data_IF_621386806538
#
_entry.id   IF_621386806538
#
_cell.length_a   1.000
_cell.length_b   1.000
_cell.length_c   1.000
_cell.angle_alpha   90.00
_cell.angle_beta   90.00
_cell.angle_gamma   90.00
#
_symmetry.space_group_name_H-M   'P 1'
#
loop_
_entity.id
_entity.type
_entity.pdbx_description
1 polymer ?
#
# COMPACT_ATOMS: atom_id res chain seq x y z
N UNK A 1 15.18 5.66 6.73
CA UNK A 1 13.70 5.10 6.25
C UNK A 1 13.89 3.84 5.70
N UNK A 2 13.48 2.81 6.41
CA UNK A 2 13.77 1.56 6.17
C UNK A 2 11.88 0.88 5.26
N UNK A 3 11.88 0.36 3.91
CA UNK A 3 10.90 -0.39 3.34
C UNK A 3 11.04 -1.46 3.27
N UNK A 4 10.24 -2.38 3.70
CA UNK A 4 10.05 -3.92 3.74
C UNK A 4 9.09 -4.83 2.95
N UNK A 5 8.93 -5.38 1.88
CA UNK A 5 8.17 -5.69 1.36
C UNK A 5 7.49 -6.92 2.23
N UNK A 6 6.24 -7.25 2.14
CA UNK A 6 6.11 -8.46 2.42
C UNK A 6 5.18 -9.19 1.34
N UNK A 7 5.06 -9.13 0.22
CA UNK A 7 5.01 -9.54 -0.55
C UNK A 7 3.12 -9.02 -0.80
N UNK A 8 2.88 -9.14 -2.47
CA UNK A 8 1.83 -8.75 -2.92
C UNK A 8 1.60 -7.06 -2.88
N UNK A 9 0.89 -6.62 -2.28
CA UNK A 9 0.61 -5.38 -1.64
C UNK A 9 0.87 -5.06 -0.59
N UNK A 10 1.59 -5.87 0.29
CA UNK A 10 1.67 -5.63 1.91
C UNK A 10 3.14 -5.16 2.33
N UNK A 11 3.47 -4.69 2.96
CA UNK A 11 4.98 -3.48 3.28
C UNK A 11 4.76 -3.07 4.54
N UNK A 12 5.67 -2.78 5.35
CA UNK A 12 6.56 -2.61 6.50
C UNK A 12 7.54 -1.24 6.30
N UNK A 13 7.04 -0.25 6.81
CA UNK A 13 7.62 1.29 6.68
C UNK A 13 7.96 1.60 8.06
N UNK A 14 9.50 1.48 8.50
CA UNK A 14 10.40 1.73 9.48
C UNK A 14 10.93 3.63 9.57
N UNK A 15 10.13 4.15 10.17
CA UNK A 15 10.77 5.28 10.57
C UNK A 15 10.52 6.24 11.60
N UNK A 16 11.99 6.72 12.25
CA UNK A 16 11.88 6.89 13.80
C UNK A 16 11.61 5.99 14.41
N UNK A 17 10.70 6.25 15.74
CA UNK A 17 9.88 5.42 16.47
C UNK A 17 8.71 4.58 16.29
N UNK A 18 7.95 4.75 14.51
CA UNK A 18 7.10 4.39 14.38
C UNK A 18 7.31 3.46 13.05
N UNK A 19 6.49 2.32 13.40
CA UNK A 19 6.51 1.20 12.49
C UNK A 19 4.95 1.00 11.90
N UNK A 20 4.70 0.99 10.46
CA UNK A 20 3.42 1.90 9.98
C UNK A 20 3.30 0.10 9.07
N UNK A 21 2.96 -1.19 9.21
CA UNK A 21 2.22 -1.89 8.81
C UNK A 21 1.09 -1.53 8.15
N UNK A 22 1.31 -1.92 6.62
CA UNK A 22 0.31 -1.37 4.78
C UNK A 22 -0.13 -2.39 4.02
N UNK A 23 -1.46 -2.49 4.27
CA UNK A 23 -2.46 -3.41 3.79
C UNK A 23 -2.20 -4.91 3.98
N UNK A 24 -2.02 -5.69 5.02
CA UNK A 24 -1.24 -6.50 6.20
C UNK A 24 -2.26 -8.01 5.64
N UNK A 25 -1.72 -8.84 4.59
CA UNK A 25 -2.37 -10.05 4.06
C UNK A 25 -0.75 -11.10 4.38
N UNK A 26 -0.45 -11.72 5.35
CA UNK A 26 0.35 -12.34 5.86
C UNK A 26 -0.42 -13.92 5.73
N UNK A 27 -1.19 -14.62 6.49
CA UNK A 27 -1.68 -15.88 6.47
C UNK A 27 -2.49 -15.87 5.02
N UNK A 28 -1.99 -17.28 4.38
CA UNK A 28 -1.88 -17.90 3.48
C UNK A 28 -1.28 -17.19 2.02
N UNK A 29 -0.39 -15.85 2.62
CA UNK A 29 0.25 -15.34 1.32
C UNK A 29 1.00 -16.16 0.80
N UNK A 30 0.86 -16.21 -0.55
CA UNK A 30 2.20 -17.69 -0.62
C UNK A 30 3.61 -17.60 -1.08
N UNK A 31 3.84 -16.11 -0.89
CA UNK A 31 4.93 -15.95 -1.42
C UNK A 31 6.14 -15.30 0.20
N UNK A 32 5.00 -14.75 1.09
CA UNK A 32 5.73 -14.65 2.72
C UNK A 32 5.61 -16.25 3.52
N UNK A 33 7.11 -16.27 3.94
CA UNK A 33 7.13 -17.97 4.84
C UNK A 33 6.53 -17.74 6.21
N UNK A 34 5.81 -18.72 6.61
CA UNK A 34 5.22 -18.68 7.94
C UNK A 34 5.83 -18.33 9.19
N UNK A 35 6.97 -18.63 8.65
CA UNK A 35 7.78 -18.46 10.43
C UNK A 35 8.75 -16.83 9.64
N UNK A 36 8.28 -15.86 9.10
CA UNK A 36 8.92 -14.48 9.43
C UNK A 36 7.38 -14.05 9.60
N UNK A 37 6.26 -14.04 9.99
CA UNK A 37 5.14 -13.50 10.01
C UNK A 37 5.34 -12.74 11.58
N UNK A 38 5.72 -13.38 12.60
CA UNK A 38 6.32 -12.48 13.69
C UNK A 38 7.58 -11.75 13.81
N UNK A 39 8.28 -11.59 12.52
CA UNK A 39 9.30 -10.56 12.23
C UNK A 39 9.09 -9.75 11.34
N UNK A 40 7.61 -9.96 10.56
CA UNK A 40 7.37 -8.76 9.66
C UNK A 40 6.10 -7.71 10.83
N UNK A 41 5.75 -8.55 11.38
CA UNK A 41 4.65 -7.87 12.76
C UNK A 41 5.19 -7.01 13.78
N UNK A 42 6.47 -7.54 14.23
CA UNK A 42 7.63 -6.51 15.17
C UNK A 42 7.42 -5.29 15.91
N UNK A 43 6.58 -4.69 16.73
CA UNK A 43 6.53 -3.58 17.15
C UNK A 43 6.34 -2.71 16.34
N UNK A 44 5.23 -2.68 15.15
CA UNK A 44 4.04 -2.54 14.72
C UNK A 44 3.45 -1.30 15.72
N UNK A 45 3.29 0.05 15.17
CA UNK A 45 2.52 0.91 16.23
C UNK A 45 0.92 1.45 15.60
N UNK A 46 1.02 1.18 13.80
CA UNK A 46 0.14 1.80 12.99
C UNK A 46 0.20 0.48 12.33
N UNK A 47 -1.50 0.18 11.44
CA UNK A 47 -2.14 -0.39 10.44
C UNK A 47 -2.65 0.48 9.20
N UNK A 48 -2.28 0.12 8.41
CA UNK A 48 -2.71 1.09 7.20
C UNK A 48 -3.47 0.19 6.41
N UNK A 49 -4.61 0.99 5.62
CA UNK A 49 -5.36 0.42 4.92
C UNK A 49 -5.92 0.74 3.57
N UNK A 50 -5.87 0.45 2.44
CA UNK A 50 -5.47 1.16 1.34
C UNK A 50 -7.02 0.68 0.69
N UNK A 51 -7.91 -0.73 0.63
CA UNK A 51 -9.15 -0.81 0.15
C UNK A 51 -9.43 -2.16 0.62
N UNK A 52 -10.43 -2.66 0.80
CA UNK A 52 -11.24 -4.08 1.60
C UNK A 52 -11.33 -5.16 0.95
N UNK A 53 -10.61 -5.54 -0.46
CA UNK A 53 -10.24 -6.52 -1.11
C UNK A 53 -9.21 -7.88 -0.43
N UNK A 54 -9.47 -8.96 -0.10
CA UNK A 54 -9.33 -9.63 0.52
C UNK A 54 -7.35 -9.78 0.92
N UNK A 55 -7.06 -10.03 0.12
CA UNK A 55 -5.29 -9.96 -0.24
C UNK A 55 -4.55 -8.30 0.51
N UNK A 56 -5.45 -7.57 0.90
CA UNK A 56 -5.22 -6.29 1.83
C UNK A 56 -5.76 -5.82 3.14
N UNK A 57 -6.82 -6.80 3.58
CA UNK A 57 -7.21 -6.57 4.62
C UNK A 57 -7.25 -7.92 5.53
N UNK A 58 -6.77 -9.18 5.21
CA UNK A 58 -7.27 -10.02 5.39
C UNK A 58 -6.84 -10.83 7.12
N UNK A 59 -5.68 -9.81 7.03
CA UNK A 59 -5.01 -10.24 8.67
C UNK A 59 -5.26 -8.35 9.69
N UNK A 60 -5.50 -7.67 8.98
CA UNK A 60 -5.49 -5.83 9.67
C UNK A 60 -6.92 -6.69 11.02
N UNK A 61 -7.63 -6.55 10.86
CA UNK A 61 -8.81 -6.82 12.54
C UNK A 61 -7.59 -7.75 13.34
N UNK A 62 -7.45 -9.18 12.71
CA UNK A 62 -6.77 -9.86 13.65
C UNK A 62 -5.31 -9.44 14.25
N UNK A 63 -4.48 -8.49 13.52
CA UNK A 63 -3.66 -7.80 13.99
C UNK A 63 -3.57 -6.25 15.22
N UNK A 64 -4.87 -6.10 14.36
CA UNK A 64 -4.89 -4.82 15.40
C UNK A 64 -5.41 -5.02 16.60
N UNK A 65 -6.10 -6.19 17.07
CA UNK A 65 -6.17 -6.54 18.07
C UNK A 65 -5.49 -7.49 18.82
N UNK A 66 -4.42 -8.31 18.26
CA UNK A 66 -3.02 -8.71 18.79
C UNK A 66 -2.25 -7.77 19.47
N UNK A 67 -1.80 -7.00 18.53
CA UNK A 67 -0.69 -5.94 18.86
C UNK A 67 -1.46 -5.16 19.44
N UNK A 68 -3.16 -4.13 19.65
CA UNK A 68 -3.51 -3.27 20.49
C UNK A 68 -3.33 -2.06 19.62
N UNK A 69 -3.11 -2.06 18.08
CA UNK A 69 -2.47 -0.66 17.38
C UNK A 69 -3.60 -0.06 16.78
N UNK A 70 -4.03 1.57 16.30
CA UNK A 70 -5.10 1.08 15.85
C UNK A 70 -4.82 1.50 14.30
N UNK A 71 -5.86 1.01 13.66
CA UNK A 71 -6.52 0.80 12.21
C UNK A 71 -6.71 2.08 11.84
N UNK A 72 -5.78 2.55 10.61
CA UNK A 72 -5.47 3.99 9.93
C UNK A 72 -6.21 3.54 8.33
N UNK A 73 -7.29 4.53 7.92
CA UNK A 73 -7.68 4.33 6.75
C UNK A 73 -9.01 5.16 6.45
N UNK A 74 -9.81 4.62 5.36
CA UNK A 74 -11.34 5.21 4.58
C UNK A 74 -12.58 5.45 5.73
N UNK A 75 -12.95 6.78 6.41
CA UNK A 75 -13.35 6.82 7.46
C UNK A 75 -15.07 5.93 7.89
N UNK A 76 -15.45 5.32 6.68
CA UNK A 76 -16.57 4.97 6.60
C UNK A 76 -15.98 3.42 7.08
N UNK A 77 -15.39 2.94 6.62
CA UNK A 77 -14.50 1.49 7.38
C UNK A 77 -14.28 2.08 8.34
N UNK A 78 -13.49 2.63 8.59
CA UNK A 78 -12.60 2.71 9.70
C UNK A 78 -14.16 3.03 11.09
N UNK A 79 -15.16 3.95 10.95
CA UNK A 79 -16.31 4.17 11.59
C UNK A 79 -17.14 3.01 12.24
N UNK A 80 -17.22 1.98 10.94
CA UNK A 80 -17.71 0.54 11.58
C UNK A 80 -16.89 -0.17 11.96
N UNK A 81 -15.17 0.00 11.73
CA UNK A 81 -14.88 -1.28 12.56
C UNK A 81 -14.59 -0.49 14.16
N UNK A 82 -14.16 0.73 14.44
CA UNK A 82 -14.46 1.50 15.51
C UNK A 82 -15.70 0.89 16.48
N UNK A 83 -16.67 0.95 15.67
CA UNK A 83 -18.43 0.58 16.23
C UNK A 83 -18.40 -0.67 16.70
N UNK A 84 -18.13 -1.78 15.48
CA UNK A 84 -18.12 -2.89 15.62
C UNK A 84 -17.13 -4.49 15.78
N UNK A 85 -16.22 -3.82 15.80
CA UNK A 85 -14.81 -5.11 15.87
C UNK A 85 -14.06 -4.75 17.27
N UNK A 86 -14.38 -3.64 18.17
CA UNK A 86 -13.54 -3.69 19.34
C UNK A 86 -12.40 -3.17 18.95
N UNK A 87 -12.21 -2.07 17.72
CA UNK A 87 -10.50 -1.90 17.92
C UNK A 87 -10.62 -0.48 17.98
N UNK A 88 -9.17 0.23 18.03
CA UNK A 88 -8.99 1.79 17.93
C UNK A 88 -8.84 1.50 16.13
N UNK A 89 -8.98 3.30 15.88
CA UNK A 89 -9.62 3.85 14.50
C UNK A 89 -9.21 4.93 14.12
N UNK A 90 -8.18 5.09 13.29
CA UNK A 90 -8.12 6.90 12.70
C UNK A 90 -8.89 6.46 11.45
N UNK A 91 -9.83 7.36 11.10
CA UNK A 91 -10.89 8.19 9.59
C UNK A 91 -10.60 8.95 9.29
N UNK A 92 -10.39 8.73 8.39
CA UNK A 92 -10.36 10.53 6.97
C UNK A 92 -10.67 10.12 5.61
N UNK A 93 -10.51 10.73 4.98
CA UNK A 93 -11.43 11.14 3.31
C UNK A 93 -10.25 11.42 2.45
N UNK A 94 -10.16 11.19 1.11
CA UNK A 94 -9.39 11.72 0.04
C UNK A 94 -9.43 13.26 0.57
N UNK A 95 -8.50 13.95 0.47
CA UNK A 95 -7.76 15.21 0.40
C UNK A 95 -7.30 15.62 1.93
N UNK A 96 -7.37 14.55 3.03
CA UNK A 96 -7.48 15.23 4.32
C UNK A 96 -5.85 14.15 4.56
N UNK A 97 -5.73 14.86 5.57
CA UNK A 97 -4.08 14.15 5.92
C UNK A 97 -3.95 14.07 7.75
N UNK A 98 -3.68 13.60 8.14
CA UNK A 98 -3.59 12.33 9.31
C UNK A 98 -2.12 12.41 9.48
N UNK A 99 -2.28 12.47 11.22
CA UNK A 99 -0.25 11.68 11.70
C UNK A 99 -0.09 10.52 12.32
N UNK A 100 0.49 9.58 11.89
CA UNK A 100 0.79 8.34 12.26
C UNK A 100 2.17 8.36 12.81
N UNK A 101 2.78 8.61 14.26
CA UNK A 101 4.25 8.87 14.62
C UNK A 101 4.54 9.85 13.73
N UNK A 102 5.69 9.08 13.43
CA UNK A 102 6.69 9.88 12.82
C UNK A 102 6.36 9.99 11.26
N UNK A 103 5.00 10.35 10.93
CA UNK A 103 4.68 9.46 9.40
C UNK A 103 3.56 10.66 9.59
N UNK A 104 3.62 11.36 8.04
CA UNK A 104 2.37 11.80 7.60
C UNK A 104 1.68 11.51 6.72
N UNK A 105 0.02 10.97 6.89
CA UNK A 105 -0.29 10.24 5.67
C UNK A 105 -1.56 11.23 5.06
N UNK A 106 -1.19 11.36 3.93
CA UNK A 106 -2.44 12.12 3.13
C UNK A 106 -2.98 11.39 2.28
N UNK A 107 -4.49 11.29 2.45
CA UNK A 107 -5.24 10.18 1.50
C UNK A 107 -5.34 11.22 -0.14
N UNK A 108 -5.41 10.00 -0.83
CA UNK A 108 -5.16 10.79 -2.64
C UNK A 108 -6.28 9.62 -3.08
N UNK A 109 -6.75 10.19 -4.08
CA UNK A 109 -7.46 8.81 -5.14
C UNK A 109 -6.79 7.53 -5.62
N UNK A 110 -7.66 6.52 -5.62
CA UNK A 110 -7.58 5.50 -6.81
C UNK A 110 -8.41 5.39 -8.00
N UNK A 111 -8.32 4.59 -8.49
CA UNK A 111 -9.43 3.95 -9.53
C UNK A 111 -9.26 1.90 -9.23
N UNK A 112 -10.50 1.82 -8.96
CA UNK A 112 -10.14 0.00 -8.77
C UNK A 112 -11.52 0.01 -8.01
N UNK A 113 -11.62 -0.99 -7.06
CA UNK A 113 -12.51 -1.12 -6.40
C UNK A 113 -12.25 -1.41 -4.92
N UNK A 114 -13.73 -1.57 -4.10
CA UNK A 114 -13.39 -1.82 -2.55
C UNK A 114 -14.52 -2.77 -2.04
N UNK A 115 -14.30 -4.04 -1.49
CA UNK A 115 -15.54 -4.84 -1.07
C UNK A 115 -14.51 -5.92 -0.20
N UNK A 116 -15.42 -6.38 0.68
CA UNK A 116 -15.25 -7.60 1.33
C UNK A 116 -15.93 -8.50 1.00
N UNK A 117 -15.53 -10.42 1.43
CA UNK A 117 -16.10 -10.82 1.03
C UNK A 117 -17.10 -11.60 1.80
N UNK A 118 -18.48 -12.35 1.38
CA UNK A 118 -19.36 -12.68 2.36
C UNK A 118 -19.96 -13.78 1.76
N UNK A 119 -21.00 -14.03 2.86
CA UNK A 119 -21.34 -15.41 2.62
C UNK A 119 -22.40 -15.35 0.81
N UNK A 120 -22.84 -14.23 0.10
CA UNK A 120 -23.84 -14.19 -0.80
C UNK A 120 -22.99 -13.23 -1.95
N UNK A 121 -21.77 -13.36 -1.43
CA UNK A 121 -20.63 -12.97 -2.77
C UNK A 121 -19.83 -11.14 -1.89
N UNK A 122 -19.07 -10.56 -2.57
CA UNK A 122 -18.38 -9.02 -2.47
C UNK A 122 -19.74 -8.36 -2.30
N UNK A 123 -19.19 -8.04 -0.91
CA UNK A 123 -20.07 -6.56 -0.03
C UNK A 123 -19.39 -5.54 -0.87
N UNK A 124 -20.21 -4.52 -0.97
CA UNK A 124 -19.24 -2.89 -1.49
C UNK A 124 -18.55 -2.66 0.06
N UNK A 125 -17.42 -2.05 0.03
CA UNK A 125 -16.89 -1.30 1.53
C UNK A 125 -16.05 -0.30 1.27
N UNK A 126 -16.00 0.77 1.60
CA UNK A 126 -15.38 2.10 1.05
C UNK A 126 -15.49 2.43 0.19
N UNK A 127 -13.98 2.86 -0.41
CA UNK A 127 -13.37 3.20 -1.58
C UNK A 127 -12.22 2.47 -1.52
N UNK A 128 -11.90 2.75 -2.46
CA UNK A 128 -10.18 2.58 -3.08
C UNK A 128 -9.62 3.82 -2.71
N UNK A 129 -8.38 3.47 -2.45
CA UNK A 129 -7.77 5.24 -2.13
C UNK A 129 -5.95 4.88 -2.08
N UNK A 130 -5.12 5.61 -2.72
CA UNK A 130 -3.69 5.63 -3.00
C UNK A 130 -3.01 7.18 -1.31
N UNK A 131 -2.07 6.80 -0.76
CA UNK A 131 -1.44 7.47 -0.27
C UNK A 131 0.04 8.75 -0.51
N UNK A 132 -0.06 9.84 -0.15
CA UNK A 132 1.35 10.68 0.26
C UNK A 132 1.25 10.08 1.20
N UNK A 133 2.42 9.86 1.42
CA UNK A 133 3.46 9.17 3.00
C UNK A 133 4.69 9.90 2.74
N UNK A 134 4.50 10.88 4.15
CA UNK A 134 5.63 12.09 4.17
C UNK A 134 6.76 11.55 5.49
N UNK A 135 8.01 11.06 5.53
CA UNK A 135 8.55 10.98 6.54
C UNK A 135 10.31 10.90 6.50
N UNK A 136 10.71 11.51 7.35
CA UNK A 136 12.49 11.82 7.36
C UNK A 136 12.81 12.88 6.28
N UNK A 137 11.93 13.56 5.81
CA UNK A 137 11.96 14.62 4.25
C UNK A 137 12.02 13.77 3.34
N UNK A 138 11.20 12.42 3.00
CA UNK A 138 10.70 12.38 1.93
C UNK A 138 9.50 12.06 1.57
N UNK A 139 9.08 11.84 0.22
CA UNK A 139 7.52 12.07 0.19
C UNK A 139 7.47 10.72 -0.81
N UNK A 140 6.81 9.95 -0.57
CA UNK A 140 6.38 8.57 -0.90
C UNK A 140 4.94 9.04 -1.71
N UNK A 141 4.99 8.17 -2.85
CA UNK A 141 3.23 7.99 -3.62
C UNK A 141 3.03 6.35 -3.08
N UNK A 142 2.29 5.92 -2.93
CA UNK A 142 1.80 4.36 -2.64
C UNK A 142 0.40 4.82 -3.06
N UNK A 143 0.20 3.61 -4.34
CA UNK A 143 -0.73 3.97 -5.40
C UNK A 143 -2.10 3.12 -4.53
N UNK A 144 -1.68 2.26 -3.85
CA UNK A 144 -3.12 1.46 -3.88
C UNK A 144 -2.85 0.52 -4.64
N UNK A 145 -4.13 -0.17 -5.44
CA UNK A 145 -4.33 -0.95 -6.17
C UNK A 145 -5.16 -0.09 -7.25
N UNK A 146 -4.56 0.33 -8.17
CA UNK A 146 -5.41 1.35 -9.09
C UNK A 146 -4.99 1.03 -10.76
N UNK A 147 -5.78 1.29 -11.52
CA UNK A 147 -5.39 1.90 -13.10
C UNK A 147 -4.82 3.27 -13.02
N UNK A 148 -4.47 3.65 -14.17
CA UNK A 148 -4.13 4.85 -14.60
C UNK A 148 -5.10 5.93 -14.19
N UNK A 149 -4.67 7.12 -14.00
CA UNK A 149 -6.18 8.21 -13.75
C UNK A 149 -5.96 9.55 -14.13
N UNK A 150 -6.31 10.39 -14.17
CA UNK A 150 -6.11 11.94 -14.91
C UNK A 150 -5.61 12.65 -13.36
N UNK A 151 -6.26 12.10 -12.67
CA UNK A 151 -5.79 12.21 -11.28
C UNK A 151 -4.11 12.37 -10.56
N UNK A 152 -3.27 11.75 -11.47
CA UNK A 152 -2.39 11.50 -11.14
C UNK A 152 -1.41 12.87 -11.73
N UNK A 153 -1.54 14.03 -12.38
CA UNK A 153 -1.00 14.94 -13.33
C UNK A 153 -1.27 15.61 -12.19
N UNK A 154 -2.33 16.12 -11.05
CA UNK A 154 -2.49 17.35 -10.23
C UNK A 154 -1.64 16.27 -8.76
N UNK A 155 -2.00 15.47 -8.67
CA UNK A 155 -1.35 14.66 -7.24
C UNK A 155 0.85 14.73 -7.72
N UNK A 156 1.29 14.35 -8.97
CA UNK A 156 2.54 14.63 -9.46
C UNK A 156 2.97 16.04 -9.58
N UNK A 157 2.18 17.17 -9.41
CA UNK A 157 2.61 18.46 -9.35
C UNK A 157 2.54 18.58 -7.75
N UNK A 158 1.12 18.31 -7.37
CA UNK A 158 1.08 19.47 -6.15
C UNK A 158 1.84 18.63 -4.88
N UNK A 159 2.19 17.77 -4.95
CA UNK A 159 2.48 16.68 -3.93
C UNK A 159 4.16 16.15 -3.97
N UNK A 160 4.64 16.26 -5.44
CA UNK A 160 6.03 16.26 -6.06
C UNK A 160 6.46 14.45 -4.93
N UNK A 161 6.33 13.99 -5.14
CA UNK A 161 6.25 12.53 -4.48
C UNK A 161 7.86 12.00 -5.57
N UNK A 162 9.39 11.47 -4.42
CA UNK A 162 9.78 11.00 -5.40
C UNK A 162 10.04 9.36 -5.27
N UNK A 163 9.73 9.30 -4.07
CA UNK A 163 9.43 7.57 -4.49
C UNK A 163 7.90 7.25 -4.60
N UNK A 164 8.03 6.50 -5.28
CA UNK A 164 6.56 5.26 -6.43
C UNK A 164 6.31 4.13 -5.42
N UNK A 165 5.49 3.69 -4.73
CA UNK A 165 5.12 2.18 -4.58
C UNK A 165 3.69 2.05 -5.40
N UNK A 166 4.05 1.15 -6.88
CA UNK A 166 3.09 1.05 -8.04
C UNK A 166 2.54 -0.21 -7.59
N UNK A 167 1.35 -0.36 -7.93
CA UNK A 167 0.41 -1.87 -8.28
C UNK A 167 0.86 -2.06 -9.87
N UNK A 168 1.44 -2.83 -10.12
CA UNK A 168 2.06 -3.39 -11.08
C UNK A 168 1.84 -4.97 -11.65
N UNK A 169 0.85 -5.45 -11.28
CA UNK A 169 0.38 -6.94 -11.28
C UNK A 169 -0.01 -7.31 -12.94
N UNK A 170 -0.81 -6.49 -13.20
CA UNK A 170 -1.23 -6.51 -14.90
C UNK A 170 -2.77 -7.16 -14.68
N UNK A 171 -3.06 -7.88 -13.98
CA UNK A 171 -4.53 -8.99 -13.71
C UNK A 171 -5.43 -7.96 -13.36
N UNK A 172 -5.17 -7.64 -12.13
CA UNK A 172 -6.35 -6.91 -11.10
C UNK A 172 -5.82 -5.25 -11.54
N UNK A 173 -4.33 -4.86 -11.42
CA UNK A 173 -4.42 -3.68 -11.42
C UNK A 173 -3.56 -2.90 -12.95
N UNK A 174 -3.21 -1.61 -13.40
CA UNK A 174 -1.47 -1.63 -13.78
C UNK A 174 -0.95 -2.55 -14.36
N UNK A 175 -0.41 -2.98 -15.47
CA UNK A 175 0.83 -4.12 -15.51
C UNK A 175 1.63 -2.86 -15.77
N UNK A 176 3.11 -3.70 -15.99
CA UNK A 176 4.70 -3.38 -15.94
C UNK A 176 4.29 -1.85 -16.94
N UNK A 177 4.22 -1.86 -17.97
CA UNK A 177 4.05 -1.17 -18.47
C UNK A 177 3.02 -0.01 -18.67
N UNK A 178 1.63 -0.21 -18.19
CA UNK A 178 1.25 1.11 -17.58
C UNK A 178 1.76 1.72 -16.54
N UNK A 179 2.08 1.22 -15.29
CA UNK A 179 2.89 1.87 -13.98
C UNK A 179 4.12 2.67 -14.87
N UNK A 180 4.94 2.29 -15.65
CA UNK A 180 5.77 3.05 -16.57
C UNK A 180 5.74 3.95 -16.92
N UNK A 181 4.24 3.90 -17.71
CA UNK A 181 3.66 5.04 -18.59
C UNK A 181 3.32 5.64 -17.50
N UNK A 182 2.49 5.44 -16.34
CA UNK A 182 1.88 6.65 -15.33
C UNK A 182 3.23 7.40 -14.39
N UNK A 183 3.68 6.94 -14.41
CA UNK A 183 5.46 7.28 -13.75
C UNK A 183 5.96 8.05 -14.12
N UNK A 184 6.38 8.00 -15.68
CA UNK A 184 6.59 9.12 -16.90
C UNK A 184 6.18 10.00 -16.71
N UNK A 185 4.32 9.90 -17.23
CA UNK A 185 4.03 10.64 -17.74
C UNK A 185 3.43 11.60 -16.15
N UNK A 186 3.12 11.13 -15.11
CA UNK A 186 2.50 12.14 -14.27
C UNK A 186 3.58 12.59 -12.81
N UNK A 187 4.94 11.80 -13.33
CA UNK A 187 6.02 12.01 -12.11
C UNK A 187 6.59 12.33 -12.22
N UNK A 188 7.61 12.83 -11.56
CA UNK A 188 9.27 12.71 -11.31
C UNK A 188 10.02 12.05 -10.19
N UNK A 189 9.39 10.87 -10.39
CA UNK A 189 10.17 9.87 -9.04
C UNK A 189 11.49 9.50 -9.69
N UNK A 190 12.18 9.52 -8.37
CA UNK A 190 13.62 8.91 -8.30
C UNK A 190 13.98 7.62 -8.62
N UNK A 191 12.92 7.25 -7.35
CA UNK A 191 13.06 5.41 -7.24
C UNK A 191 11.05 4.98 -7.49
N UNK A 192 10.91 3.65 -7.99
CA UNK A 192 10.11 3.41 -8.06
C UNK A 192 10.18 1.72 -8.04
N UNK A 193 9.20 1.25 -7.15
CA UNK A 193 9.13 0.38 -6.20
C UNK A 193 7.50 -0.64 -6.87
N UNK A 194 7.52 -1.76 -8.09
CA UNK A 194 6.68 -2.49 -7.77
C UNK A 194 6.01 -3.39 -6.87
N UNK A 195 4.51 -3.42 -6.80
CA UNK A 195 4.06 -3.87 -6.08
C UNK A 195 2.76 -5.18 -6.39
N UNK A 196 2.09 -5.91 -5.53
CA UNK A 196 0.98 -6.40 -6.46
C UNK A 196 1.31 -7.50 -7.32
N UNK A 197 2.59 -8.09 -7.40
CA UNK A 197 2.82 -8.98 -8.81
C UNK A 197 3.46 -10.06 -8.09
N UNK A 198 3.82 -11.18 -8.64
CA UNK A 198 5.08 -12.74 -8.41
C UNK A 198 4.03 -13.15 -7.37
N UNK A 199 2.79 -12.92 -6.91
CA UNK A 199 2.08 -14.16 -5.83
C UNK A 199 1.18 -15.15 -6.68
N UNK A 200 0.68 -14.63 -7.86
CA UNK A 200 -0.10 -15.65 -8.25
C UNK A 200 0.40 -15.83 -9.56
N UNK A 201 0.50 -16.83 -10.05
CA UNK A 201 1.24 -17.17 -11.83
C UNK A 201 0.45 -16.00 -12.95
N UNK A 202 -1.08 -15.35 -12.79
CA UNK A 202 -1.98 -14.61 -13.84
C UNK A 202 -1.18 -13.41 -13.63
N UNK A 203 -0.36 -12.86 -12.56
CA UNK A 203 0.33 -11.69 -11.97
C UNK A 203 1.46 -11.50 -13.48
N UNK A 204 1.97 -10.07 -13.52
CA UNK A 204 3.55 -10.28 -13.67
C UNK A 204 4.41 -11.15 -13.26
N UNK A 205 5.93 -11.51 -13.46
CA UNK A 205 6.55 -12.24 -12.65
C UNK A 205 7.81 -11.58 -12.34
N UNK A 206 8.04 -10.49 -12.99
CA UNK A 206 9.39 -9.09 -13.32
C UNK A 206 8.91 -8.01 -13.66
N UNK A 207 9.85 -7.23 -12.91
CA UNK A 207 9.80 -5.90 -13.42
C UNK A 207 10.55 -5.24 -14.69
N UNK A 208 10.98 -6.45 -15.57
CA UNK A 208 11.76 -5.69 -16.81
C UNK A 208 11.12 -4.94 -17.46
N UNK A 209 9.64 -4.99 -17.57
CA UNK A 209 8.95 -3.67 -18.67
C UNK A 209 8.90 -2.74 -18.15
N UNK A 210 8.84 -3.02 -16.88
CA UNK A 210 9.11 -1.20 -16.19
C UNK A 210 10.49 -0.70 -16.32
N UNK A 211 11.14 -1.35 -16.04
CA UNK A 211 12.91 -0.82 -15.64
C UNK A 211 12.63 -0.21 -17.29
N UNK A 212 12.29 -1.05 -18.52
CA UNK A 212 12.79 -0.80 -19.44
C UNK A 212 11.88 0.57 -20.13
N UNK A 213 10.66 0.86 -19.26
CA UNK A 213 9.80 1.85 -19.38
C UNK A 213 10.66 3.20 -18.41
N UNK A 214 11.30 3.06 -17.94
CA UNK A 214 12.02 4.23 -16.84
C UNK A 214 13.01 4.41 -17.00
N UNK A 215 14.25 4.65 -18.21
CA UNK A 215 15.52 4.91 -17.85
C UNK A 215 15.94 5.92 -16.81
N UNK A 216 16.92 6.21 -16.57
CA UNK A 216 17.19 7.13 -15.28
C UNK A 216 16.76 7.33 -14.16
N UNK A 217 15.29 6.49 -14.01
CA UNK A 217 14.77 6.10 -12.97
C UNK A 217 15.33 4.69 -11.55
N UNK A 218 15.77 4.92 -10.68
CA UNK A 218 15.88 3.51 -9.64
C UNK A 218 14.57 2.89 -10.08
N UNK A 219 14.43 1.67 -10.46
CA UNK A 219 13.49 0.81 -10.31
C UNK A 219 14.14 -0.08 -9.43
N UNK A 220 13.57 -0.66 -7.88
CA UNK A 220 14.03 -1.16 -6.95
C UNK A 220 12.57 -2.61 -7.28
N UNK A 221 13.38 -3.58 -7.70
CA UNK A 221 12.35 -5.19 -7.57
C UNK A 221 12.87 -5.61 -6.24
N UNK A 222 11.66 -5.76 -4.96
CA UNK A 222 12.10 -5.70 -3.78
C UNK A 222 11.86 -7.70 -3.69
N UNK A 223 12.14 -8.04 -3.00
CA UNK A 223 12.87 -9.00 -1.87
C UNK A 223 11.67 -9.28 -0.82
N UNK A 224 11.47 -10.70 -0.45
CA UNK A 224 10.22 -10.26 0.79
C UNK A 224 11.65 -10.32 1.50
N UNK A 225 10.87 -9.71 2.71
CA UNK A 225 11.75 -9.51 4.22
C UNK A 225 13.02 -9.44 3.91
N UNK A 226 13.66 -8.30 2.98
CA UNK A 226 14.50 -7.30 2.38
C UNK A 226 14.19 -6.34 2.69
N UNK A 227 15.18 -5.36 3.61
CA UNK A 227 15.26 -4.35 3.74
C UNK A 227 15.66 -3.09 2.61
N UNK A 228 15.02 -2.13 2.29
CA UNK A 228 15.11 -1.23 1.16
C UNK A 228 15.30 0.17 1.90
N UNK A 229 16.50 0.55 1.69
CA UNK A 229 16.72 1.60 2.53
C UNK A 229 16.87 3.01 1.62
N UNK A 230 15.60 3.50 2.02
CA UNK A 230 15.14 4.84 1.27
C UNK A 230 15.54 6.72 1.87
#
# INVERSE_FOLDING_TARGET
MKLIWLGHGSFRLETGDTVLLIDPWLTGNPVLPEDQHEAAIQGTTHILLTHCHFDHVADMLPLCRKLGVPAIGQYDVMSHWGEHENIETIGFNKGGTVEAGDVSLTMVPASHSSSFGSETGPQAAGSEVGYIIRAEGKVIYLSGDTDIMADMDWMGDYYQPEIGILSAGGHFTMDMKGAAYAAKRYFNFRTVIPCHYKTFPILEQDADALRAGLPGVDVIEPEVMQAIEL
#
